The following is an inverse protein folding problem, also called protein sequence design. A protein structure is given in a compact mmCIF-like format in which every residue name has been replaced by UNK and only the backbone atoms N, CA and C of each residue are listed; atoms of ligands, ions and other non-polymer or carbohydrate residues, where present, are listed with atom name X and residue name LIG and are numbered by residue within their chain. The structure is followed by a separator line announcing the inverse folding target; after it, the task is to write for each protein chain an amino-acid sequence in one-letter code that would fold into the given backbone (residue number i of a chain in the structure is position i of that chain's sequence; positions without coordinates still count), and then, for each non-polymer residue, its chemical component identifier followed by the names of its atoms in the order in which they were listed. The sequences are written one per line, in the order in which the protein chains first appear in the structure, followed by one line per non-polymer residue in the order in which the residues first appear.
data_IF_128138847694
#
_entry.id   IF_128138847694
#
_cell.length_a   1.000
_cell.length_b   1.000
_cell.length_c   1.000
_cell.angle_alpha   90.00
_cell.angle_beta   90.00
_cell.angle_gamma   90.00
#
_symmetry.space_group_name_H-M   'P 1'
#
loop_
_entity.id
_entity.type
_entity.pdbx_description
1 polymer ?
#
# COMPACT_ATOMS: atom_id res chain seq x y z
N UNK A 1 -27.23 48.26 -0.47
CA UNK A 1 -27.02 49.13 0.73
C UNK A 1 -26.90 47.55 1.49
N UNK A 2 -26.25 47.14 2.20
CA UNK A 2 -26.00 46.32 3.42
C UNK A 2 -27.29 45.36 3.91
N UNK A 3 -26.94 44.28 4.27
CA UNK A 3 -27.81 43.41 5.16
C UNK A 3 -26.58 42.19 5.64
N UNK A 4 -26.71 42.46 7.35
CA UNK A 4 -25.46 41.92 8.14
C UNK A 4 -25.38 40.44 8.01
N UNK A 5 -24.27 40.24 8.42
CA UNK A 5 -23.88 38.52 8.49
C UNK A 5 -24.09 38.85 10.42
N UNK A 6 -25.01 37.63 10.46
CA UNK A 6 -24.67 36.97 11.98
C UNK A 6 -24.12 35.97 11.98
N UNK A 7 -23.24 36.05 13.48
CA UNK A 7 -22.00 34.83 13.43
C UNK A 7 -22.53 34.08 14.63
N UNK A 8 -22.47 32.91 14.11
CA UNK A 8 -22.74 32.15 15.19
C UNK A 8 -21.37 31.06 15.82
N UNK A 9 -21.57 31.17 17.07
CA UNK A 9 -20.53 30.47 17.27
C UNK A 9 -19.88 29.28 17.87
N UNK A 10 -18.34 29.11 18.05
CA UNK A 10 -18.06 27.21 17.46
C UNK A 10 -18.80 26.45 18.75
N UNK A 11 -18.78 25.36 18.14
CA UNK A 11 -19.29 24.17 18.95
C UNK A 11 -18.09 23.48 19.23
N UNK A 12 -17.84 23.69 21.06
CA UNK A 12 -17.10 23.09 22.35
C UNK A 12 -18.11 21.51 21.95
N UNK A 13 -16.83 20.36 21.44
CA UNK A 13 -17.21 19.13 21.68
C UNK A 13 -16.69 18.84 22.45
N UNK A 14 -17.53 18.68 23.98
CA UNK A 14 -17.20 17.54 25.17
C UNK A 14 -18.37 16.49 25.21
N UNK A 15 -18.33 15.38 24.98
CA UNK A 15 -19.43 14.33 25.37
C UNK A 15 -19.04 13.20 24.95
N UNK A 16 -18.44 12.82 26.00
CA UNK A 16 -18.57 10.89 26.34
C UNK A 16 -18.00 10.19 25.55
N UNK A 17 -16.32 9.90 25.66
CA UNK A 17 -15.93 8.78 26.13
C UNK A 17 -16.28 7.68 27.08
N UNK A 18 -17.08 6.88 26.38
CA UNK A 18 -16.90 5.92 27.34
C UNK A 18 -15.56 5.09 27.52
N UNK A 19 -15.05 5.09 28.60
CA UNK A 19 -13.60 4.17 28.70
C UNK A 19 -13.73 2.87 28.18
N UNK A 20 -13.19 2.43 27.27
CA UNK A 20 -12.28 1.51 26.93
C UNK A 20 -11.41 1.07 27.94
N UNK A 21 -11.73 -0.32 28.51
CA UNK A 21 -10.94 -0.62 29.17
C UNK A 21 -9.49 -0.48 28.78
N UNK A 22 -8.51 -0.88 29.58
CA UNK A 22 -6.80 -0.63 28.96
C UNK A 22 -6.32 -1.44 28.62
N UNK A 23 -7.26 -3.00 27.78
CA UNK A 23 -6.43 -3.92 27.09
C UNK A 23 -6.39 -3.50 25.81
N UNK A 24 -6.32 -2.57 25.16
CA UNK A 24 -6.97 -2.51 24.07
C UNK A 24 -5.22 -1.71 22.73
N UNK A 25 -4.28 -1.77 23.67
CA UNK A 25 -2.97 -0.80 23.06
C UNK A 25 -1.81 -1.72 22.31
N UNK A 26 -2.05 -3.26 22.61
CA UNK A 26 -1.13 -4.09 22.22
C UNK A 26 -0.55 -4.38 20.66
N UNK A 27 -0.64 -3.04 19.81
CA UNK A 27 0.16 -3.35 18.61
C UNK A 27 1.45 -3.24 19.11
N UNK A 28 2.03 -2.32 19.04
CA UNK A 28 3.75 -1.93 19.54
C UNK A 28 3.25 -2.27 21.19
N UNK A 29 4.24 -3.24 21.73
CA UNK A 29 4.28 -3.14 22.87
C UNK A 29 4.75 -1.85 23.39
N UNK A 30 4.82 -1.40 24.97
CA UNK A 30 5.53 -0.30 25.39
C UNK A 30 6.86 -1.37 25.07
N UNK A 31 7.76 -1.82 24.40
CA UNK A 31 8.78 -2.80 24.45
C UNK A 31 10.05 -1.60 24.89
N UNK A 32 10.53 -2.28 25.92
CA UNK A 32 12.13 -1.81 26.69
C UNK A 32 12.06 -0.44 25.72
N UNK A 33 12.29 0.75 26.73
CA UNK A 33 13.13 1.71 26.21
C UNK A 33 14.52 1.47 25.61
N UNK A 34 14.36 2.06 24.38
CA UNK A 34 15.41 2.14 23.74
C UNK A 34 16.88 2.43 24.15
N UNK A 35 17.74 1.54 25.20
CA UNK A 35 19.07 1.52 25.78
C UNK A 35 19.89 1.61 24.75
N UNK A 36 20.10 1.95 23.49
CA UNK A 36 20.82 2.03 22.41
C UNK A 36 22.04 3.34 22.99
N UNK A 37 22.94 3.04 24.18
CA UNK A 37 24.37 2.61 22.87
C UNK A 37 24.83 3.26 21.61
N UNK A 38 25.74 4.24 21.60
CA UNK A 38 26.20 4.48 20.90
C UNK A 38 25.32 4.63 19.30
N UNK A 39 25.74 6.03 18.57
CA UNK A 39 25.04 6.03 17.09
C UNK A 39 26.18 5.01 15.78
N UNK A 40 25.14 3.57 15.78
CA UNK A 40 25.88 3.13 14.93
C UNK A 40 26.21 3.36 13.16
N UNK A 41 27.01 2.72 12.72
CA UNK A 41 27.75 3.37 11.40
C UNK A 41 26.73 3.64 10.15
N UNK A 42 26.34 4.72 10.09
CA UNK A 42 25.72 4.54 8.49
C UNK A 42 25.26 3.58 8.06
N UNK A 43 24.26 2.56 7.42
CA UNK A 43 24.51 1.69 6.66
C UNK A 43 25.15 1.80 5.12
N UNK A 44 26.06 0.96 4.92
CA UNK A 44 26.86 1.11 3.82
C UNK A 44 26.39 -0.16 2.96
N UNK A 45 26.19 -0.30 1.40
CA UNK A 45 26.26 -1.19 0.49
C UNK A 45 24.29 -1.67 0.33
N UNK A 46 24.82 -2.11 -0.65
CA UNK A 46 23.41 -2.83 -1.02
C UNK A 46 22.66 -3.79 -0.24
N UNK A 47 21.58 -3.82 0.19
CA UNK A 47 20.18 -4.75 1.26
C UNK A 47 20.13 -6.05 -0.08
N UNK A 48 20.66 -5.93 -1.01
CA UNK A 48 19.97 -7.42 -2.13
C UNK A 48 20.56 -8.17 -1.39
N UNK A 49 21.94 -9.05 -1.62
CA UNK A 49 22.58 -9.47 -1.34
C UNK A 49 21.85 -10.62 0.07
N UNK A 50 22.01 -9.89 1.12
CA UNK A 50 21.30 -9.89 2.11
C UNK A 50 19.94 -10.58 2.21
N UNK A 51 19.19 -9.92 1.50
CA UNK A 51 17.67 -10.14 1.56
C UNK A 51 17.41 -11.67 0.23
N UNK A 52 18.50 -11.70 -0.58
CA UNK A 52 18.45 -13.15 -1.26
C UNK A 52 18.55 -14.09 -0.39
N UNK A 53 19.89 -14.02 0.56
CA UNK A 53 20.41 -14.83 1.31
C UNK A 53 19.37 -15.24 2.29
N UNK A 54 18.49 -14.60 2.65
CA UNK A 54 17.87 -14.96 3.67
C UNK A 54 16.49 -15.60 2.64
N UNK A 55 16.41 -14.86 1.84
CA UNK A 55 15.41 -15.90 0.78
C UNK A 55 15.82 -17.16 0.44
N UNK A 56 16.79 -17.40 0.76
CA UNK A 56 17.35 -18.51 -0.02
C UNK A 56 17.68 -19.31 1.29
N UNK A 57 17.67 -19.32 2.89
CA UNK A 57 17.52 -19.57 3.63
C UNK A 57 16.61 -20.91 4.04
N UNK A 58 17.54 -22.18 4.61
CA UNK A 58 16.25 -23.51 4.66
C UNK A 58 15.32 -23.40 5.63
N UNK A 59 14.60 -23.59 5.14
CA UNK A 59 13.19 -23.46 5.92
C UNK A 59 12.66 -21.87 5.89
N UNK A 60 13.13 -20.82 5.73
CA UNK A 60 12.28 -19.53 5.06
C UNK A 60 11.12 -19.74 4.44
N UNK A 61 9.89 -19.02 4.39
CA UNK A 61 9.23 -18.61 4.25
C UNK A 61 8.51 -18.77 2.56
N UNK A 62 9.74 -17.74 2.08
CA UNK A 62 10.18 -17.97 0.15
C UNK A 62 10.50 -19.48 0.12
N UNK A 63 11.11 -19.92 0.80
CA UNK A 63 11.77 -21.88 -0.09
C UNK A 63 10.41 -22.28 0.41
N UNK A 64 9.55 -22.67 1.30
CA UNK A 64 8.58 -23.59 1.40
C UNK A 64 7.48 -22.95 0.97
N UNK A 65 7.27 -21.73 0.13
CA UNK A 65 6.32 -21.21 -0.77
C UNK A 65 6.89 -21.95 -1.94
N UNK A 66 8.13 -21.57 -2.33
CA UNK A 66 8.42 -21.92 -3.82
C UNK A 66 8.61 -23.86 -3.62
N UNK A 67 8.84 -24.13 -3.21
CA UNK A 67 8.73 -25.81 -2.59
C UNK A 67 7.20 -26.61 -3.36
N UNK A 68 6.61 -25.57 -2.19
CA UNK A 68 4.80 -26.11 -2.97
C UNK A 68 4.21 -25.71 -4.49
N UNK A 69 5.03 -24.72 -4.60
CA UNK A 69 4.53 -24.14 -6.12
C UNK A 69 5.68 -25.38 -6.91
N UNK A 70 6.54 -25.55 -6.80
CA UNK A 70 7.26 -26.51 -7.56
C UNK A 70 6.26 -28.38 -7.27
N UNK A 71 6.16 -28.85 -6.09
CA UNK A 71 5.09 -29.66 -5.76
C UNK A 71 4.11 -29.82 -6.89
N UNK A 72 3.62 -28.51 -6.53
CA UNK A 72 2.19 -28.27 -7.70
C UNK A 72 2.31 -27.99 -8.89
N UNK A 73 3.20 -28.52 -9.72
CA UNK A 73 3.85 -28.77 -11.03
C UNK A 73 4.04 -27.46 -11.96
N UNK A 74 5.41 -27.30 -12.09
CA UNK A 74 5.81 -26.68 -13.60
C UNK A 74 5.10 -26.49 -14.88
N UNK A 75 3.78 -25.32 -14.34
CA UNK A 75 3.42 -24.70 -15.60
C UNK A 75 3.05 -23.42 -15.25
N UNK A 76 3.52 -22.19 -16.45
CA UNK A 76 2.40 -21.12 -15.74
C UNK A 76 1.49 -21.37 -14.99
N UNK A 77 0.99 -20.77 -13.72
CA UNK A 77 0.16 -20.97 -12.82
C UNK A 77 -1.03 -20.60 -14.52
N UNK A 78 -2.04 -21.61 -14.58
CA UNK A 78 -2.82 -21.34 -15.63
C UNK A 78 -3.67 -20.27 -15.44
N UNK A 79 -4.51 -19.76 -16.08
CA UNK A 79 -5.45 -18.42 -15.80
C UNK A 79 -6.65 -18.83 -14.65
N UNK A 80 -6.68 -20.35 -14.99
CA UNK A 80 -7.51 -20.88 -13.47
C UNK A 80 -6.88 -21.35 -12.49
N UNK A 81 -5.74 -20.99 -12.56
CA UNK A 81 -5.05 -21.53 -11.05
C UNK A 81 -4.88 -20.02 -10.38
N UNK A 82 -4.55 -18.96 -11.16
CA UNK A 82 -4.95 -17.07 -10.47
C UNK A 82 -6.06 -17.22 -10.06
N UNK A 83 -6.84 -17.50 -10.89
CA UNK A 83 -8.41 -17.92 -10.55
C UNK A 83 -8.73 -18.56 -9.33
N UNK A 84 -8.48 -19.47 -9.27
CA UNK A 84 -8.52 -20.48 -7.76
C UNK A 84 -8.03 -19.65 -7.06
N UNK A 85 -6.52 -19.16 -6.65
CA UNK A 85 -6.18 -18.20 -6.02
C UNK A 85 -6.94 -17.17 -5.23
N UNK A 86 -7.50 -15.74 -6.45
CA UNK A 86 -8.58 -15.03 -6.18
C UNK A 86 -9.59 -15.74 -6.05
N UNK A 87 -9.83 -17.30 -5.72
CA UNK A 87 -11.24 -17.68 -5.31
C UNK A 87 -11.02 -18.64 -3.84
N UNK A 88 -9.81 -18.20 -3.39
CA UNK A 88 -9.30 -18.52 -2.35
C UNK A 88 -10.27 -17.96 -0.82
N UNK A 89 -10.42 -16.70 -1.19
CA UNK A 89 -11.16 -15.65 -0.52
C UNK A 89 -12.30 -16.47 -0.40
N UNK A 90 -12.79 -16.42 -1.55
CA UNK A 90 -15.01 -16.82 -1.84
C UNK A 90 -15.42 -18.48 -1.19
N UNK A 91 -13.95 -19.13 -0.77
CA UNK A 91 -13.82 -20.46 -0.59
C UNK A 91 -14.04 -19.91 1.50
N UNK A 92 -13.78 -18.82 1.77
CA UNK A 92 -13.63 -18.88 3.55
C UNK A 92 -15.45 -19.11 3.41
N UNK A 93 -15.86 -18.89 2.98
CA UNK A 93 -17.47 -18.70 3.48
C UNK A 93 -17.89 -17.76 3.98
N UNK A 94 -17.07 -16.07 3.62
CA UNK A 94 -17.64 -14.76 3.67
C UNK A 94 -18.52 -14.27 2.74
N UNK A 95 -19.40 -13.43 2.79
CA UNK A 95 -20.40 -12.64 1.97
C UNK A 95 -19.31 -11.81 0.99
N UNK A 96 -20.25 -12.40 -0.54
CA UNK A 96 -19.79 -11.37 -1.35
C UNK A 96 -20.21 -10.07 -1.63
N UNK A 97 -18.90 -9.16 -1.61
CA UNK A 97 -18.98 -7.85 -1.19
C UNK A 97 -19.98 -6.97 -1.70
N UNK A 98 -20.01 -7.08 -3.18
CA UNK A 98 -21.16 -6.44 -3.95
C UNK A 98 -22.60 -6.76 -2.98
N UNK A 99 -23.09 -7.74 -2.95
CA UNK A 99 -23.92 -8.82 -2.35
C UNK A 99 -24.17 -8.06 -0.89
N UNK A 100 -23.12 -7.83 -0.31
CA UNK A 100 -23.38 -7.48 1.19
C UNK A 100 -23.31 -5.88 1.19
N UNK A 101 -22.71 -5.41 0.39
CA UNK A 101 -23.07 -4.14 0.46
C UNK A 101 -24.43 -3.61 -0.04
N UNK A 102 -25.34 -4.17 -1.10
CA UNK A 102 -26.62 -4.14 -1.83
C UNK A 102 -27.65 -4.18 -0.41
N UNK A 103 -27.22 -5.14 0.53
CA UNK A 103 -27.95 -5.31 1.73
C UNK A 103 -27.61 -4.50 3.27
N UNK A 104 -26.34 -3.64 2.69
CA UNK A 104 -26.43 -2.21 3.47
C UNK A 104 -27.12 -1.19 3.01
N UNK A 105 -27.86 -1.28 1.87
CA UNK A 105 -28.39 0.40 1.16
C UNK A 105 -27.32 0.72 0.53
N UNK A 106 -26.42 -0.28 0.22
CA UNK A 106 -25.13 0.86 -0.75
C UNK A 106 -25.52 1.05 -2.19
N UNK A 107 -25.82 2.00 -2.74
CA UNK A 107 -26.10 1.79 -4.60
C UNK A 107 -24.97 1.14 -5.12
N UNK A 108 -25.45 0.05 -6.37
CA UNK A 108 -24.23 -0.37 -6.80
C UNK A 108 -24.53 -0.38 -8.24
N UNK A 109 -23.60 -0.27 -9.33
CA UNK A 109 -22.37 -0.76 -9.10
C UNK A 109 -21.79 0.24 -8.33
N UNK A 110 -20.85 0.27 -7.58
CA UNK A 110 -19.79 1.53 -7.05
C UNK A 110 -19.21 2.16 -8.34
N UNK A 111 -19.19 3.39 -8.37
CA UNK A 111 -18.66 4.05 -9.94
C UNK A 111 -17.20 5.24 -9.60
N UNK A 112 -16.37 4.81 -10.47
CA UNK A 112 -15.53 6.03 -10.88
C UNK A 112 -15.88 7.43 -10.58
N UNK A 113 -16.16 8.34 -9.75
CA UNK A 113 -16.05 10.06 -10.48
C UNK A 113 -14.68 10.67 -10.99
N UNK A 114 -14.83 11.80 -10.78
CA UNK A 114 -13.50 12.59 -11.41
C UNK A 114 -12.38 12.05 -10.76
N UNK A 115 -10.88 11.53 -11.79
CA UNK A 115 -10.06 11.08 -11.85
C UNK A 115 -8.95 11.98 -10.98
N UNK A 116 -8.92 11.63 -10.14
CA UNK A 116 -7.95 12.95 -9.06
C UNK A 116 -6.46 12.54 -8.93
N UNK A 117 -6.55 11.11 -8.83
CA UNK A 117 -4.87 10.68 -8.47
C UNK A 117 -4.78 9.68 -10.10
N UNK A 118 -3.69 9.34 -10.70
CA UNK A 118 -2.63 8.30 -11.21
C UNK A 118 -1.91 7.50 -10.55
N UNK A 119 -2.20 6.58 -10.01
CA UNK A 119 -0.99 5.62 -9.37
C UNK A 119 -0.44 4.79 -10.22
N UNK A 120 0.75 4.84 -10.28
CA UNK A 120 1.93 4.10 -11.56
C UNK A 120 2.70 3.29 -10.37
N UNK A 121 2.30 1.75 -10.82
CA UNK A 121 3.24 1.01 -10.19
C UNK A 121 4.23 0.63 -11.43
N UNK A 122 5.95 1.36 -10.98
CA UNK A 122 6.40 1.18 -12.32
C UNK A 122 7.68 -0.32 -11.82
N UNK A 123 7.06 -1.35 -11.03
CA UNK A 123 8.03 -2.55 -11.86
C UNK A 123 7.98 -2.94 -10.39
N UNK A 124 8.30 -4.08 -10.09
CA UNK A 124 8.35 -5.02 -9.18
C UNK A 124 9.63 -5.31 -8.47
N UNK A 125 10.70 -4.97 -9.18
CA UNK A 125 12.16 -4.90 -8.75
C UNK A 125 12.50 -4.32 -7.44
N UNK A 126 12.69 -4.80 -6.06
CA UNK A 126 12.60 -4.17 -4.74
C UNK A 126 13.95 -4.62 -4.14
N UNK A 127 14.69 -3.72 -3.04
CA UNK A 127 15.76 -4.56 -2.34
C UNK A 127 15.37 -5.36 -1.22
N UNK A 128 13.95 -5.53 -0.74
CA UNK A 128 13.30 -6.06 0.24
C UNK A 128 12.51 -7.48 -0.03
N UNK A 129 12.54 -8.34 0.68
CA UNK A 129 11.13 -8.98 -0.01
C UNK A 129 10.58 -9.49 1.29
N UNK A 130 9.37 -8.10 1.73
CA UNK A 130 8.37 -8.53 3.05
C UNK A 130 7.63 -9.21 2.58
N UNK A 131 7.15 -9.89 4.35
CA UNK A 131 6.03 -11.17 4.36
C UNK A 131 4.75 -10.50 3.98
N UNK A 132 4.47 -8.97 4.00
CA UNK A 132 3.12 -9.04 3.73
C UNK A 132 3.32 -8.19 2.49
N UNK A 133 3.86 -8.26 1.83
CA UNK A 133 3.95 -7.46 0.42
C UNK A 133 2.60 -8.07 -0.47
N UNK A 134 1.80 -7.16 -0.76
CA UNK A 134 0.84 -7.34 -1.47
C UNK A 134 1.08 -7.32 -2.90
N UNK A 135 2.14 -6.94 -3.36
CA UNK A 135 2.50 -6.71 -5.20
C UNK A 135 3.66 -7.81 -5.40
N UNK A 136 4.13 -8.27 -3.85
CA UNK A 136 5.21 -9.74 -4.08
C UNK A 136 6.39 -9.19 -4.88
N UNK A 137 7.12 -7.81 -4.44
CA UNK A 137 8.01 -7.52 -4.69
C UNK A 137 9.18 -8.08 -4.24
N UNK A 138 10.14 -8.50 -4.81
CA UNK A 138 11.82 -8.70 -4.44
C UNK A 138 13.12 -8.44 -5.44
N UNK A 139 14.03 -8.68 -4.52
CA UNK A 139 15.58 -8.81 -5.81
C UNK A 139 15.28 -9.19 -6.55
N UNK A 140 14.25 -10.30 -6.99
CA UNK A 140 14.39 -11.32 -7.73
C UNK A 140 13.62 -11.02 -9.21
N UNK A 141 12.78 -9.90 -9.05
CA UNK A 141 11.80 -9.27 -9.84
C UNK A 141 11.89 -8.46 -11.22
N UNK A 142 11.84 -8.57 -12.53
CA UNK A 142 12.59 -8.07 -13.53
C UNK A 142 11.14 -7.15 -14.40
N UNK A 143 10.35 -7.12 -13.70
CA UNK A 143 8.78 -6.60 -14.39
C UNK A 143 9.54 -5.00 -13.95
N UNK A 144 9.28 -3.95 -15.18
CA UNK A 144 9.89 -2.47 -15.21
C UNK A 144 8.22 -1.70 -16.08
N UNK A 145 8.47 -1.09 -15.90
CA UNK A 145 7.90 0.12 -17.21
C UNK A 145 8.63 0.36 -18.33
N UNK A 146 8.84 0.23 -19.60
CA UNK A 146 9.19 0.48 -20.49
C UNK A 146 9.29 2.30 -21.03
N UNK A 147 10.13 2.57 -21.59
CA UNK A 147 10.28 4.54 -22.07
C UNK A 147 9.00 4.61 -22.98
N UNK A 148 8.34 3.84 -23.99
CA UNK A 148 7.18 3.91 -24.82
C UNK A 148 5.97 4.15 -23.59
N UNK A 149 5.50 3.22 -22.64
CA UNK A 149 4.79 3.47 -21.58
C UNK A 149 5.02 4.33 -20.65
N UNK A 150 5.95 4.76 -20.35
CA UNK A 150 6.33 6.41 -19.51
C UNK A 150 6.14 7.79 -21.04
N UNK A 151 6.35 7.56 -21.89
CA UNK A 151 6.44 8.66 -22.64
C UNK A 151 4.83 8.71 -22.71
N UNK A 152 3.98 7.85 -23.01
CA UNK A 152 2.59 7.70 -23.08
C UNK A 152 1.68 8.33 -21.88
N UNK A 153 2.31 7.70 -21.11
CA UNK A 153 1.46 8.28 -19.49
C UNK A 153 1.40 9.76 -19.49
N UNK A 154 2.65 10.06 -19.61
CA UNK A 154 2.92 11.67 -19.66
C UNK A 154 2.14 12.06 -20.87
N UNK A 155 2.14 11.94 -21.90
CA UNK A 155 1.03 12.39 -23.29
C UNK A 155 -0.49 12.31 -22.13
N UNK A 156 -0.92 11.14 -21.36
CA UNK A 156 -2.57 10.90 -20.81
C UNK A 156 -2.62 11.92 -19.64
N UNK A 157 -1.39 11.85 -19.12
CA UNK A 157 -1.11 13.40 -18.02
C UNK A 157 -1.79 14.62 -18.51
N UNK A 158 -1.19 15.15 -19.78
CA UNK A 158 -0.82 16.06 -19.81
C UNK A 158 -2.57 16.47 -20.46
N UNK A 159 -3.34 15.56 -20.99
CA UNK A 159 -4.47 15.68 -21.72
C UNK A 159 -5.75 15.16 -20.21
N UNK A 160 -5.22 15.06 -18.96
CA UNK A 160 -6.09 14.83 -17.99
C UNK A 160 -5.74 16.18 -16.75
N UNK A 161 -6.23 17.19 -17.17
CA UNK A 161 -6.51 18.49 -16.31
C UNK A 161 -7.36 18.06 -14.88
N UNK A 162 -8.29 17.43 -14.45
CA UNK A 162 -8.69 16.88 -13.55
C UNK A 162 -7.84 15.83 -12.27
N UNK A 163 -6.79 15.12 -13.06
CA UNK A 163 -5.39 14.54 -12.51
C UNK A 163 -4.49 15.52 -11.28
N UNK A 164 -4.51 15.74 -10.30
CA UNK A 164 -3.76 16.29 -9.33
C UNK A 164 -2.46 15.97 -8.88
N UNK A 165 -2.15 14.32 -8.99
CA UNK A 165 -1.37 14.00 -8.08
C UNK A 165 -1.13 12.58 -8.67
N UNK A 166 0.14 12.56 -9.35
CA UNK A 166 0.84 11.43 -9.87
C UNK A 166 1.34 10.44 -8.50
N UNK A 167 0.81 9.06 -7.84
CA UNK A 167 1.56 8.64 -7.04
C UNK A 167 2.32 7.04 -7.25
N UNK A 168 3.58 7.40 -7.24
CA UNK A 168 4.62 6.36 -7.88
C UNK A 168 4.94 5.27 -6.87
N UNK A 169 4.40 4.17 -7.40
CA UNK A 169 4.69 2.67 -6.19
C UNK A 169 5.44 1.73 -7.01
N UNK A 170 5.59 0.62 -6.24
CA UNK A 170 6.85 -0.50 -7.14
C UNK A 170 7.01 -1.92 -6.20
N UNK A 171 8.40 -2.25 -6.46
CA UNK A 171 8.97 -3.13 -5.22
C UNK A 171 9.82 -1.60 -4.80
N UNK A 172 10.57 -1.18 -5.00
CA UNK A 172 11.27 -0.05 -4.59
C UNK A 172 11.16 1.17 -6.07
N UNK A 173 10.01 2.02 -6.21
CA UNK A 173 10.30 2.58 -7.60
C UNK A 173 11.31 3.25 -7.99
N UNK A 174 12.09 3.25 -7.20
CA UNK A 174 13.28 4.26 -7.52
C UNK A 174 14.55 3.65 -8.21
N UNK A 175 14.49 2.36 -8.06
CA UNK A 175 15.34 1.09 -8.27
C UNK A 175 15.18 1.06 -9.95
N UNK A 176 13.95 1.26 -10.38
CA UNK A 176 13.14 1.32 -11.91
C UNK A 176 13.69 2.60 -12.31
N UNK A 177 14.58 2.40 -13.53
CA UNK A 177 14.68 3.25 -14.76
C UNK A 177 13.50 4.60 -15.50
N UNK A 178 12.24 3.98 -15.17
CA UNK A 178 10.98 4.77 -15.25
C UNK A 178 10.44 5.95 -14.48
N UNK A 179 11.20 5.46 -12.58
CA UNK A 179 10.99 6.57 -11.79
C UNK A 179 11.31 8.06 -12.16
N UNK A 180 12.30 8.04 -12.48
CA UNK A 180 13.09 9.87 -12.91
C UNK A 180 12.72 10.39 -13.90
N UNK A 181 11.92 9.74 -15.24
CA UNK A 181 11.35 10.72 -16.27
C UNK A 181 9.93 10.70 -16.06
N UNK A 182 9.60 9.66 -14.98
CA UNK A 182 7.99 10.44 -14.23
C UNK A 182 7.95 11.18 -13.64
N UNK A 183 9.15 11.59 -12.34
CA UNK A 183 9.03 12.11 -11.31
C UNK A 183 9.20 13.93 -11.92
N UNK A 184 9.94 13.69 -12.87
CA UNK A 184 10.37 14.96 -14.24
C UNK A 184 8.80 15.55 -14.59
N UNK A 185 8.54 14.70 -15.37
CA UNK A 185 7.29 15.03 -16.29
C UNK A 185 6.17 15.20 -15.32
N UNK A 186 5.74 14.52 -14.47
CA UNK A 186 4.27 14.85 -13.89
C UNK A 186 4.90 16.26 -13.14
N UNK A 187 5.88 16.41 -12.57
CA UNK A 187 6.42 17.57 -12.06
C UNK A 187 6.77 18.96 -13.03
N UNK A 188 6.80 18.99 -14.36
CA UNK A 188 6.89 19.53 -15.26
C UNK A 188 5.77 19.89 -15.66
N UNK A 189 4.43 19.02 -15.74
CA UNK A 189 2.77 19.36 -15.86
C UNK A 189 2.39 19.84 -14.57
N UNK A 190 2.97 19.97 -13.42
CA UNK A 190 2.57 20.83 -12.58
C UNK A 190 1.78 20.13 -11.37
N UNK A 191 1.77 18.87 -11.73
CA UNK A 191 1.81 17.33 -10.77
C UNK A 191 2.16 17.48 -9.28
N UNK A 192 1.27 17.36 -8.34
CA UNK A 192 1.97 16.60 -7.07
C UNK A 192 2.38 15.14 -7.39
N UNK A 193 3.02 14.82 -7.04
CA UNK A 193 4.26 13.49 -7.15
C UNK A 193 4.49 12.84 -5.48
N UNK A 194 3.87 11.71 -5.58
CA UNK A 194 3.87 10.91 -4.27
C UNK A 194 4.92 9.73 -4.49
N UNK A 195 6.09 9.81 -4.03
CA UNK A 195 6.95 8.53 -3.98
C UNK A 195 6.75 7.73 -2.63
N UNK A 196 6.89 6.58 -2.92
CA UNK A 196 6.18 5.15 -2.33
C UNK A 196 7.57 4.79 -1.53
N UNK A 197 8.09 4.98 -1.13
CA UNK A 197 9.51 4.59 -0.25
C UNK A 197 9.56 4.02 0.48
N UNK A 198 10.24 2.48 0.56
CA UNK A 198 10.43 1.48 1.23
C UNK A 198 11.66 1.63 2.32
N UNK A 199 12.37 3.09 2.47
CA UNK A 199 13.09 3.93 3.22
C UNK A 199 14.83 2.72 3.05
N UNK A 200 15.35 1.52 2.68
CA UNK A 200 16.21 0.76 3.00
C UNK A 200 16.67 1.04 1.43
N UNK A 201 16.15 1.64 0.26
CA UNK A 201 16.15 1.78 -0.69
C UNK A 201 17.65 3.33 -1.04
N UNK A 202 17.09 4.31 -0.11
CA UNK A 202 18.04 5.59 -0.09
C UNK A 202 19.50 5.23 0.39
N UNK A 203 20.12 3.65 1.02
CA UNK A 203 21.46 3.01 0.98
C UNK A 203 21.53 2.04 0.16
N UNK A 204 20.81 2.19 -1.32
CA UNK A 204 20.96 1.08 -2.26
C UNK A 204 22.04 1.85 -3.54
N UNK A 205 23.29 1.08 -3.58
CA UNK A 205 24.07 1.95 -4.92
C UNK A 205 23.58 2.75 -6.01
N UNK A 206 24.18 3.92 -6.45
CA UNK A 206 23.12 4.85 -7.50
C UNK A 206 22.34 5.67 -6.76
N UNK A 207 21.93 5.62 -5.28
CA UNK A 207 20.31 6.15 -4.81
C UNK A 207 21.40 7.35 -3.96
N UNK A 208 22.19 7.49 -3.92
CA UNK A 208 22.85 8.66 -3.06
C UNK A 208 22.85 10.08 -3.00
N UNK A 209 21.80 10.19 -4.61
CA UNK A 209 21.48 11.68 -4.85
C UNK A 209 19.90 11.63 -4.61
N UNK A 210 19.19 10.53 -4.46
CA UNK A 210 17.86 10.27 -4.70
C UNK A 210 17.15 11.22 -3.59
N UNK A 211 17.56 11.09 -2.15
CA UNK A 211 17.02 12.23 -1.04
C UNK A 211 17.18 14.07 -2.06
N UNK A 212 17.56 14.30 -2.54
CA UNK A 212 18.34 15.52 -3.57
C UNK A 212 17.50 15.63 -4.69
N UNK A 213 17.18 14.93 -4.96
CA UNK A 213 16.36 14.79 -6.06
C UNK A 213 14.99 14.72 -5.96
N UNK A 214 14.61 14.12 -4.83
CA UNK A 214 12.77 13.90 -4.81
C UNK A 214 12.97 15.39 -3.91
N UNK A 215 13.51 16.05 -2.74
CA UNK A 215 13.71 17.70 -2.50
C UNK A 215 13.89 18.39 -4.11
N UNK A 216 14.61 18.68 -4.38
CA UNK A 216 14.81 19.50 -6.28
C UNK A 216 13.19 19.39 -6.70
N UNK A 217 12.76 18.21 -6.88
CA UNK A 217 11.33 18.10 -7.43
C UNK A 217 10.26 18.60 -6.18
N UNK A 218 10.48 18.50 -5.30
CA UNK A 218 9.39 19.04 -4.51
C UNK A 218 8.40 17.50 -3.87
N UNK A 219 8.86 16.42 -4.42
CA UNK A 219 8.15 15.23 -4.08
C UNK A 219 7.92 15.01 -2.80
N UNK A 220 6.51 14.42 -2.32
CA UNK A 220 5.95 14.26 -1.15
C UNK A 220 5.97 12.47 -0.96
N UNK A 221 7.49 12.33 0.22
CA UNK A 221 7.37 10.99 0.42
C UNK A 221 6.87 10.55 1.41
N UNK A 222 5.70 9.45 0.89
CA UNK A 222 5.39 8.58 1.72
C UNK A 222 6.13 7.10 1.82
N UNK A 223 6.39 7.22 3.36
CA UNK A 223 7.47 6.09 3.73
C UNK A 223 6.78 4.83 4.80
N UNK A 224 7.13 3.42 4.04
CA UNK A 224 6.27 2.72 5.29
C UNK A 224 7.33 2.11 6.05
N UNK A 225 7.14 2.61 7.59
CA UNK A 225 7.42 1.51 8.56
C UNK A 225 6.44 1.36 9.23
N UNK A 226 6.36 0.09 9.43
CA UNK A 226 5.06 -1.02 10.14
C UNK A 226 5.08 -0.55 11.65
N UNK A 227 6.05 -0.40 12.53
CA UNK A 227 6.48 -0.40 13.47
C UNK A 227 7.87 0.45 14.16
N UNK A 228 7.58 1.34 15.34
CA UNK A 228 8.61 1.67 15.96
C UNK A 228 9.50 0.87 16.47
N UNK A 229 9.15 -0.40 16.61
CA UNK A 229 10.17 -1.49 17.35
C UNK A 229 11.02 -2.42 16.14
N UNK A 230 12.25 -2.50 16.43
CA UNK A 230 13.50 -3.13 15.89
C UNK A 230 12.32 -4.94 15.37
N UNK A 231 12.64 -5.30 16.54
CA UNK A 231 11.66 -6.29 16.52
C UNK A 231 10.61 -6.82 15.66
N UNK A 232 9.70 -5.82 15.76
CA UNK A 232 7.88 -5.91 15.13
C UNK A 232 8.61 -5.51 12.97
N UNK A 233 9.63 -4.88 13.03
CA UNK A 233 9.70 -4.03 11.64
C UNK A 233 11.12 -5.60 11.23
N UNK A 234 11.46 -5.99 12.00
CA UNK A 234 12.85 -6.88 10.93
C UNK A 234 12.00 -7.90 10.68
N UNK A 235 11.17 -8.50 12.15
CA UNK A 235 10.36 -9.65 11.92
C UNK A 235 9.52 -9.68 9.98
N UNK A 236 8.51 -8.47 9.82
CA UNK A 236 7.76 -8.08 8.77
C UNK A 236 8.75 -7.88 7.52
N UNK A 237 9.67 -6.86 7.50
CA UNK A 237 10.45 -6.45 6.60
C UNK A 237 11.92 -7.20 6.22
N UNK A 238 12.52 -8.14 6.92
CA UNK A 238 13.47 -8.55 7.04
C UNK A 238 14.52 -8.30 7.62
N UNK A 239 15.87 -8.92 7.62
CA UNK A 239 17.07 -8.24 9.16
C UNK A 239 17.29 -6.82 8.45
N UNK A 240 18.21 -6.45 9.82
CA UNK A 240 18.70 -4.94 9.63
C UNK A 240 17.68 -3.85 8.73
N UNK A 241 16.57 -4.27 8.70
CA UNK A 241 15.75 -3.04 7.88
C UNK A 241 15.12 -1.82 9.11
N UNK A 242 14.95 -2.28 9.63
CA UNK A 242 15.00 -1.38 11.04
C UNK A 242 15.79 -0.06 10.98
N UNK A 243 16.87 -0.30 11.60
CA UNK A 243 18.15 0.30 11.46
C UNK A 243 18.17 1.21 10.38
N UNK A 244 18.20 0.61 9.29
CA UNK A 244 18.29 1.05 7.51
C UNK A 244 16.95 2.44 7.23
N UNK A 245 15.68 2.01 8.13
CA UNK A 245 14.64 2.71 8.06
C UNK A 245 14.99 3.91 8.71
N UNK A 246 15.71 3.79 9.86
CA UNK A 246 15.83 4.77 11.16
C UNK A 246 16.67 5.92 10.51
N UNK A 247 17.87 5.13 10.12
CA UNK A 247 18.89 6.19 9.29
C UNK A 247 18.07 6.79 7.92
N UNK A 248 17.29 5.74 7.26
CA UNK A 248 16.73 6.56 6.03
C UNK A 248 15.89 8.01 6.28
N UNK A 249 15.31 7.73 7.56
CA UNK A 249 14.24 9.13 7.95
C UNK A 249 15.00 10.19 8.38
N UNK A 250 16.19 9.62 9.30
CA UNK A 250 17.42 10.90 9.44
C UNK A 250 17.66 11.61 8.32
N UNK A 251 18.21 10.90 7.15
CA UNK A 251 18.67 11.43 6.19
C UNK A 251 17.58 12.07 5.20
N UNK A 252 16.58 12.06 5.09
CA UNK A 252 15.23 12.45 4.58
C UNK A 252 14.90 14.07 5.44
N UNK A 253 15.15 13.95 7.16
CA UNK A 253 15.00 15.07 7.41
C UNK A 253 15.68 15.84 7.77
N UNK A 254 17.16 15.65 7.10
CA UNK A 254 18.57 16.46 7.11
C UNK A 254 18.53 17.27 5.80
N UNK A 255 17.65 16.18 5.08
CA UNK A 255 17.37 17.59 3.42
C UNK A 255 16.31 18.54 3.40
N UNK A 256 15.66 18.05 4.75
CA UNK A 256 14.61 19.27 4.85
C UNK A 256 12.78 18.23 5.03
N UNK A 257 12.68 17.33 4.84
CA UNK A 257 11.38 15.95 4.45
C UNK A 257 10.66 16.12 6.33
N UNK A 258 9.54 16.49 6.58
CA UNK A 258 8.82 16.65 8.01
C UNK A 258 9.06 17.83 8.52
N UNK A 259 10.06 18.44 8.26
CA UNK A 259 10.44 19.48 9.14
C UNK A 259 9.37 21.08 8.71
N UNK A 260 9.23 21.07 9.68
CA UNK A 260 8.04 22.78 9.78
C UNK A 260 8.67 24.07 8.60
N UNK A 261 8.41 24.48 8.27
CA UNK A 261 8.48 25.82 7.08
C UNK A 261 9.44 25.41 5.98
N UNK A 262 9.84 24.02 5.83
CA UNK A 262 10.82 23.39 4.33
C UNK A 262 9.96 23.61 3.39
N UNK A 263 8.52 22.98 3.23
CA UNK A 263 7.49 22.80 2.41
C UNK A 263 7.76 21.31 1.69
N UNK A 264 8.79 20.52 2.17
CA UNK A 264 9.13 19.13 2.19
C UNK A 264 8.41 18.18 3.03
N UNK A 265 7.11 17.42 2.18
CA UNK A 265 6.09 16.18 2.93
C UNK A 265 6.92 15.39 3.16
N UNK A 266 6.92 14.45 4.52
CA UNK A 266 7.13 13.17 4.82
C UNK A 266 6.40 12.66 5.30
N UNK A 267 5.05 11.41 5.04
CA UNK A 267 4.34 10.73 5.72
C UNK A 267 5.06 9.33 5.77
N UNK A 268 4.42 8.87 6.97
CA UNK A 268 4.69 7.52 7.38
C UNK A 268 3.20 6.67 7.30
N UNK A 269 3.49 5.30 6.34
CA UNK A 269 2.37 4.10 6.88
C UNK A 269 2.87 3.47 7.91
N UNK A 270 2.30 3.34 8.64
CA UNK A 270 1.85 2.06 9.32
C UNK A 270 0.94 1.15 9.63
N UNK A 271 1.17 -0.28 9.24
CA UNK A 271 0.29 -1.46 9.10
C UNK A 271 0.78 -2.38 10.19
N UNK A 272 -0.35 -2.86 10.80
CA UNK A 272 -0.19 -3.86 11.88
C UNK A 272 0.91 -5.22 11.34
N UNK A 273 1.31 -5.59 12.56
CA UNK A 273 2.37 -6.45 12.60
C UNK A 273 1.58 -8.17 12.51
N UNK A 274 0.50 -8.03 12.29
CA UNK A 274 -0.86 -9.54 12.66
C UNK A 274 -1.70 -9.28 12.00
N UNK A 275 -2.80 -10.13 12.44
CA UNK A 275 -4.10 -10.15 11.82
C UNK A 275 -5.02 -9.41 12.71
N UNK A 276 -4.96 -8.34 12.82
CA UNK A 276 -5.81 -7.01 13.54
C UNK A 276 -5.91 -5.78 13.48
N UNK A 277 -6.87 -5.06 13.18
CA UNK A 277 -6.76 -3.81 12.79
C UNK A 277 -6.13 -2.47 13.87
N UNK A 278 -5.47 -1.67 13.07
CA UNK A 278 -4.57 -0.67 13.21
C UNK A 278 -5.29 -0.18 14.58
N UNK A 279 -4.14 -0.12 15.80
CA UNK A 279 -4.71 0.77 16.87
C UNK A 279 -4.70 2.27 16.71
N UNK A 280 -5.35 3.52 17.46
CA UNK A 280 -4.97 4.84 17.61
C UNK A 280 -3.61 4.89 18.16
N UNK A 281 -2.69 5.92 17.21
CA UNK A 281 -1.45 5.30 17.16
C UNK A 281 -0.89 7.19 17.97
N UNK A 282 -1.62 7.87 18.67
CA UNK A 282 -0.96 9.02 19.17
C UNK A 282 0.74 9.35 19.69
N UNK A 283 0.91 7.70 20.20
CA UNK A 283 2.14 7.11 20.95
C UNK A 283 3.43 7.12 19.47
N UNK A 284 3.13 7.20 18.54
CA UNK A 284 3.84 6.66 17.17
C UNK A 284 5.35 8.41 16.63
N UNK A 285 4.42 9.25 16.66
CA UNK A 285 5.45 10.42 16.35
C UNK A 285 6.20 10.54 17.71
N UNK A 286 5.62 10.52 18.71
CA UNK A 286 6.48 10.39 19.97
C UNK A 286 7.39 9.58 20.63
N UNK A 287 7.23 8.20 20.10
CA UNK A 287 8.42 7.45 20.27
C UNK A 287 9.37 7.81 19.10
N UNK A 288 8.73 8.32 17.66
CA UNK A 288 10.39 8.29 16.87
C UNK A 288 11.03 9.61 17.32
N UNK A 289 10.27 10.75 17.24
CA UNK A 289 11.28 11.82 17.95
C UNK A 289 11.82 11.69 19.40
N UNK A 290 11.19 10.78 20.37
CA UNK A 290 12.31 10.64 21.45
C UNK A 290 13.45 9.57 21.48
N UNK A 291 13.46 8.87 20.45
CA UNK A 291 14.14 8.20 20.57
C UNK A 291 14.76 7.85 19.28
N UNK A 292 14.71 8.12 18.32
CA UNK A 292 15.45 8.92 17.19
C UNK A 292 15.88 10.36 16.39
N UNK A 293 15.17 11.02 17.06
CA UNK A 293 14.85 12.64 16.80
C UNK A 293 13.67 12.98 15.41
N UNK A 294 13.38 11.78 14.71
CA UNK A 294 12.79 11.58 13.77
C UNK A 294 11.45 12.57 13.75
N UNK A 295 10.94 13.27 12.65
CA UNK A 295 9.78 14.23 12.94
C UNK A 295 9.12 13.94 11.36
N UNK A 296 8.51 14.04 11.43
CA UNK A 296 6.87 13.37 9.87
C UNK A 296 5.73 14.31 9.95
N UNK A 297 5.27 14.92 9.26
CA UNK A 297 3.94 15.24 9.03
C UNK A 297 2.58 14.47 9.38
N UNK A 298 2.14 13.55 8.51
CA UNK A 298 1.11 12.81 8.94
C UNK A 298 1.00 11.20 9.08
N UNK A 299 0.61 10.30 10.13
CA UNK A 299 0.65 9.47 9.61
C UNK A 299 -0.17 8.52 9.51
N UNK A 300 -0.25 7.46 8.67
CA UNK A 300 -1.18 6.68 7.78
C UNK A 300 -1.42 5.32 8.51
N UNK A 301 -2.78 5.18 8.70
CA UNK A 301 -2.63 3.31 8.91
C UNK A 301 -3.54 2.80 8.09
N UNK A 302 -3.18 1.89 7.45
CA UNK A 302 -3.58 0.63 6.47
C UNK A 302 -3.82 -0.72 7.15
N UNK A 303 -4.65 -1.45 7.18
CA UNK A 303 -5.48 -2.67 7.45
C UNK A 303 -4.67 -3.83 6.07
N UNK A 304 -4.40 -4.35 6.63
CA UNK A 304 -3.15 -5.45 5.95
C UNK A 304 -4.18 -6.07 5.02
N UNK A 305 -4.26 -6.13 3.45
CA UNK A 305 -4.80 -6.49 2.45
C UNK A 305 -4.58 -8.53 2.77
N UNK A 306 -5.76 -8.96 2.88
CA UNK A 306 -5.70 -10.50 2.70
C UNK A 306 -5.56 -11.23 1.63
N UNK A 307 -4.45 -10.88 0.93
CA UNK A 307 -3.93 -11.26 -0.77
C UNK A 307 -2.57 -11.31 -0.76
N UNK A 308 -2.14 -12.37 -1.42
CA UNK A 308 -1.02 -12.85 -1.89
C UNK A 308 -0.26 -13.45 -1.00
N UNK A 309 1.03 -13.02 -0.32
CA UNK A 309 1.84 -13.08 0.47
C UNK A 309 1.85 -13.21 1.65
N UNK A 310 0.64 -12.24 2.29
CA UNK A 310 0.14 -11.81 3.86
C UNK A 310 -1.04 -12.66 3.50
N UNK A 311 -1.70 -13.30 2.70
CA UNK A 311 -2.98 -14.59 2.53
C UNK A 311 -2.22 -16.22 2.99
N UNK A 312 -0.86 -16.34 2.19
CA UNK A 312 -0.23 -17.17 2.17
C UNK A 312 0.36 -17.25 3.44
N UNK A 313 0.60 -16.08 4.54
CA UNK A 313 0.91 -16.17 5.50
C UNK A 313 0.01 -16.44 6.77
N UNK A 314 -0.89 -16.15 6.49
CA UNK A 314 -2.42 -16.39 7.43
C UNK A 314 -2.91 -17.98 7.21
N UNK A 315 -2.79 -18.76 6.23
CA UNK A 315 -3.13 -19.91 5.55
C UNK A 315 -2.23 -21.25 6.43
N UNK A 316 -0.67 -20.87 6.18
CA UNK A 316 0.16 -21.40 7.01
C UNK A 316 0.19 -21.56 8.39
N UNK A 317 -0.30 -20.72 9.11
CA UNK A 317 -0.58 -20.49 10.75
C UNK A 317 0.48 -20.20 11.20
N UNK A 318 1.15 -18.81 11.43
CA UNK A 318 2.10 -18.20 11.88
C UNK A 318 2.00 -18.51 13.58
N UNK A 319 3.01 -18.50 13.72
CA UNK A 319 3.71 -18.65 15.00
C UNK A 319 3.89 -16.92 15.51
N UNK A 320 3.30 -16.34 16.22
CA UNK A 320 2.58 -15.02 17.02
C UNK A 320 2.90 -14.94 18.39
N UNK A 321 3.65 -14.59 19.50
CA UNK A 321 3.41 -14.59 20.97
C UNK A 321 2.26 -13.26 20.81
N UNK A 322 1.61 -13.31 21.97
CA UNK A 322 0.58 -13.24 22.48
C UNK A 322 -0.39 -12.15 22.81
N UNK A 323 -1.83 -11.92 22.84
CA UNK A 323 -2.84 -12.55 22.51
C UNK A 323 -4.34 -12.20 21.74
N UNK A 324 -5.03 -12.74 21.34
CA UNK A 324 -6.00 -13.77 22.14
C UNK A 324 -6.43 -14.98 20.78
N UNK A 325 -7.19 -16.34 21.43
CA UNK A 325 -6.66 -17.54 20.24
C UNK A 325 -7.72 -17.83 19.42
N UNK A 326 -7.45 -17.46 17.99
CA UNK A 326 -7.87 -18.04 17.06
C UNK A 326 -7.79 -19.44 16.86
N UNK A 327 -9.30 -19.96 16.50
CA UNK A 327 -9.77 -21.41 15.82
C UNK A 327 -10.24 -21.12 14.45
N UNK A 328 -11.05 -22.11 13.89
CA UNK A 328 -9.86 -22.75 12.55
C UNK A 328 -9.47 -21.60 11.37
N UNK A 329 -8.59 -21.81 11.05
CA UNK A 329 -7.88 -21.11 9.87
C UNK A 329 -7.72 -19.91 10.16
N UNK A 330 -6.22 -19.18 10.59
CA UNK A 330 -6.15 -17.91 10.66
C UNK A 330 -6.55 -16.58 9.61
N UNK A 331 -5.90 -17.17 8.54
CA UNK A 331 -7.29 -16.41 7.25
C UNK A 331 -8.19 -16.22 6.99
N UNK A 332 -8.98 -17.35 7.43
CA UNK A 332 -10.90 -17.01 7.77
C UNK A 332 -11.23 -16.26 8.79
N UNK A 333 -10.35 -16.69 10.01
CA UNK A 333 -10.35 -15.83 11.66
C UNK A 333 -10.28 -14.42 11.12
N UNK A 334 -9.44 -13.77 10.67
CA UNK A 334 -8.93 -12.20 9.80
C UNK A 334 -10.13 -12.57 8.75
N UNK A 335 -10.01 -12.53 7.58
CA UNK A 335 -11.83 -12.29 6.71
C UNK A 335 -12.93 -11.75 7.88
N UNK A 336 -13.18 -12.95 8.48
CA UNK A 336 -14.45 -12.57 9.48
C UNK A 336 -14.33 -11.30 10.15
N UNK A 337 -13.03 -11.34 10.72
CA UNK A 337 -13.10 -9.71 11.35
C UNK A 337 -13.01 -8.51 10.41
N UNK A 338 -12.78 -9.01 9.14
CA UNK A 338 -13.50 -7.55 8.44
C UNK A 338 -14.05 -7.39 8.19
N UNK A 339 -14.93 -8.41 8.15
CA UNK A 339 -16.39 -8.22 7.77
C UNK A 339 -17.22 -7.53 8.41
N UNK A 340 -17.08 -8.44 10.12
CA UNK A 340 -17.52 -7.83 11.30
C UNK A 340 -17.28 -6.40 11.70
N UNK A 341 -15.97 -6.01 11.40
CA UNK A 341 -15.62 -4.61 11.41
C UNK A 341 -15.91 -3.47 9.86
N UNK A 342 -16.53 -4.04 9.10
CA UNK A 342 -17.35 -3.31 8.22
C UNK A 342 -18.02 -1.64 8.49
N UNK A 343 -17.86 -0.62 7.59
CA UNK A 343 -17.74 0.53 8.06
C UNK A 343 -18.73 0.92 7.05
N UNK A 344 -19.59 0.95 6.55
CA UNK A 344 -20.55 1.87 5.82
C UNK A 344 -20.05 3.35 5.61
N UNK A 345 -19.61 4.28 6.50
CA UNK A 345 -19.20 5.40 6.21
C UNK A 345 -17.89 5.74 5.62
N UNK A 346 -17.09 4.38 5.21
CA UNK A 346 -15.77 4.51 4.46
C UNK A 346 -16.36 4.37 2.69
N UNK A 347 -17.21 3.86 2.83
CA UNK A 347 -17.76 3.50 0.73
C UNK A 347 -17.94 4.78 0.06
N UNK A 348 -17.76 5.99 0.72
CA UNK A 348 -18.07 7.39 -0.37
C UNK A 348 -16.35 7.69 -0.16
N UNK A 349 -15.70 7.22 0.76
CA UNK A 349 -14.21 7.85 0.56
C UNK A 349 -13.04 6.96 0.09
N UNK A 350 -13.50 6.05 -0.40
CA UNK A 350 -12.65 4.70 -0.40
C UNK A 350 -12.05 4.99 -2.04
N UNK A 351 -10.07 5.23 -2.26
CA UNK A 351 -9.58 5.94 -2.85
C UNK A 351 -9.87 5.17 -4.02
N UNK A 352 -9.85 4.06 -4.61
CA UNK A 352 -10.76 3.43 -5.96
C UNK A 352 -11.83 4.27 -6.63
N UNK A 353 -12.32 5.66 -5.77
CA UNK A 353 -13.77 6.17 -6.46
C UNK A 353 -12.58 7.47 -7.32
N UNK A 354 -11.49 8.27 -7.00
CA UNK A 354 -10.98 9.12 -7.47
C UNK A 354 -9.75 8.43 -7.85
N UNK A 355 -9.01 7.17 -7.40
CA UNK A 355 -7.75 6.72 -7.94
C UNK A 355 -7.68 5.70 -9.15
N UNK A 356 -7.05 6.03 -10.35
CA UNK A 356 -6.65 4.83 -10.96
C UNK A 356 -4.86 4.07 -10.93
N UNK A 357 -4.80 3.05 -11.08
CA UNK A 357 -3.68 2.42 -10.96
C UNK A 357 -2.99 1.86 -12.40
N UNK A 358 -2.30 1.97 -12.68
CA UNK A 358 -1.58 1.24 -14.13
C UNK A 358 -0.18 0.67 -14.10
N UNK A 359 -0.23 -0.40 -14.15
CA UNK A 359 0.54 -1.55 -13.75
C UNK A 359 1.67 -1.18 -15.05
N UNK A 360 2.75 -1.80 -14.39
CA UNK A 360 4.28 -1.67 -15.33
C UNK A 360 4.30 -2.55 -17.15
N UNK A 361 3.04 -3.14 -17.25
CA UNK A 361 2.92 -3.29 -18.57
C UNK A 361 1.83 -2.22 -19.40
N UNK A 362 1.36 -1.38 -18.51
CA UNK A 362 -0.01 -0.72 -19.01
C UNK A 362 -1.36 -0.93 -19.09
N UNK A 363 -1.31 -2.15 -17.99
CA UNK A 363 -2.92 -2.34 -18.25
C UNK A 363 -3.58 -1.51 -16.45
N UNK A 364 -4.74 -0.73 -16.79
CA UNK A 364 -5.91 -0.55 -15.75
C UNK A 364 -6.29 -1.14 -14.87
N UNK A 365 -6.24 -0.41 -13.90
CA UNK A 365 -6.88 -1.33 -12.24
C UNK A 365 -7.54 -0.07 -11.74
N UNK A 366 -8.57 -0.34 -10.95
CA UNK A 366 -9.10 0.82 -9.67
C UNK A 366 -8.71 0.82 -8.93
N UNK A 367 -7.28 0.03 -8.39
CA UNK A 367 -6.48 0.31 -7.36
C UNK A 367 -5.38 -0.88 -7.78
N UNK A 368 -4.42 -0.63 -6.34
CA UNK A 368 -3.27 -1.55 -6.19
C UNK A 368 -3.49 -2.54 -5.89
N UNK A 369 -4.54 -3.01 -5.30
CA UNK A 369 -5.03 -3.94 -4.69
C UNK A 369 -5.78 -5.15 -6.04
N UNK A 370 -6.89 -4.17 -6.52
CA UNK A 370 -7.39 -4.84 -7.81
C UNK A 370 -5.57 -5.37 -8.77
N UNK A 371 -5.01 -4.74 -9.12
CA UNK A 371 -3.65 -4.90 -9.44
C UNK A 371 -3.01 -6.23 -9.41
N UNK A 372 -2.85 -6.12 -8.10
CA UNK A 372 -2.27 -7.59 -6.95
C UNK A 372 -2.64 -8.33 -7.21
N UNK A 373 -4.66 -7.97 -7.44
CA UNK A 373 -5.15 -9.71 -8.07
C UNK A 373 -5.22 -9.71 -9.42
N UNK A 374 -4.96 -8.98 -10.21
CA UNK A 374 -4.77 -9.12 -11.54
C UNK A 374 -6.34 -9.28 -12.16
N UNK A 375 -7.05 -7.99 -11.52
CA UNK A 375 -8.24 -7.93 -11.86
C UNK A 375 -8.67 -6.13 -12.56
N UNK A 376 -8.50 -6.14 -13.77
CA UNK A 376 -8.01 -5.06 -14.80
C UNK A 376 -9.44 -4.18 -14.87
N UNK A 377 -9.37 -2.98 -14.63
CA UNK A 377 -11.09 -2.19 -15.00
C UNK A 377 -11.72 -2.39 -16.09
N UNK A 378 -10.99 -2.15 -17.05
CA UNK A 378 -11.40 -2.51 -18.52
C UNK A 378 -11.01 -3.55 -19.33
N UNK A 379 -11.32 -4.47 -19.88
CA UNK A 379 -10.90 -5.72 -20.83
C UNK A 379 -10.03 -6.40 -20.76
N UNK A 380 -10.33 -7.71 -19.47
CA UNK A 380 -9.71 -8.59 -18.99
C UNK A 380 -10.19 -9.44 -17.96
N UNK A 381 -10.67 -10.64 -18.49
CA UNK A 381 -10.90 -11.87 -17.83
C UNK A 381 -11.32 -11.77 -16.22
N UNK A 382 -12.43 -11.45 -16.06
CA UNK A 382 -13.44 -11.93 -14.87
C UNK A 382 -14.79 -12.03 -15.20
N UNK A 383 -15.55 -12.74 -15.11
CA UNK A 383 -16.84 -12.65 -15.38
C UNK A 383 -17.30 -12.61 -12.92
N UNK A 384 -17.99 -11.14 -12.92
CA UNK A 384 -18.99 -11.06 -12.56
C UNK A 384 -20.06 -11.05 -13.37
N UNK A 385 -21.24 -11.98 -12.91
CA UNK A 385 -22.20 -13.07 -13.60
C UNK A 385 -22.28 -13.24 -15.13
N UNK A 386 -22.59 -14.51 -15.06
CA UNK A 386 -22.35 -15.73 -16.07
C UNK A 386 -23.48 -15.47 -17.08
N UNK A 387 -22.79 -13.99 -17.73
CA UNK A 387 -23.52 -13.41 -18.82
C UNK A 387 -22.76 -13.59 -20.07
N UNK A 388 -22.76 -14.21 -21.59
CA UNK A 388 -21.63 -13.86 -22.54
C UNK A 388 -20.88 -12.61 -22.83
N UNK A 389 -19.89 -12.30 -22.51
CA UNK A 389 -19.13 -11.14 -22.71
C UNK A 389 -18.40 -10.87 -24.61
N UNK A 390 -18.96 -10.02 -24.88
CA UNK A 390 -18.32 -10.01 -25.92
C UNK A 390 -17.02 -9.27 -25.67
N UNK A 391 -16.27 -9.09 -27.09
CA UNK A 391 -14.06 -9.00 -26.68
C UNK A 391 -14.21 -7.57 -26.66
N UNK A 392 -14.26 -7.07 -25.50
CA UNK A 392 -13.70 -5.27 -25.03
C UNK A 392 -12.59 -5.54 -25.92
N UNK A 393 -12.01 -4.02 -26.35
CA UNK A 393 -10.81 -3.39 -26.63
C UNK A 393 -10.18 -3.81 -25.40
N UNK A 394 -8.54 -3.45 -25.56
CA UNK A 394 -7.41 -3.91 -24.25
C UNK A 394 -8.04 -2.73 -23.10
N UNK A 395 -7.60 -3.57 -22.17
CA UNK A 395 -8.05 -2.38 -20.40
C UNK A 395 -6.36 -1.50 -20.87
N UNK A 396 -6.26 -1.39 -21.11
CA UNK A 396 -4.57 -0.53 -21.22
C UNK A 396 -4.89 0.92 -21.07
N UNK A 397 -3.41 2.02 -20.46
CA UNK A 397 -3.00 2.79 -20.50
C UNK A 397 -3.46 4.09 -22.31
N UNK A 398 -2.97 2.67 -23.26
CA UNK A 398 -2.51 2.94 -24.73
C UNK A 398 -4.22 3.21 -25.30
N UNK A 399 -5.21 2.43 -24.98
CA UNK A 399 -6.76 2.79 -25.09
C UNK A 399 -7.37 3.81 -24.89
N UNK A 400 -6.91 5.02 -23.70
CA UNK A 400 -7.71 6.01 -23.40
C UNK A 400 -6.67 7.47 -23.87
N UNK A 401 -7.33 8.64 -24.04
CA UNK A 401 -6.85 9.72 -24.58
C UNK A 401 -6.65 10.84 -23.15
N UNK A 402 -7.69 10.29 -22.57
CA UNK A 402 -7.55 10.89 -21.43
C UNK A 402 -8.47 10.11 -19.83
N UNK A 403 -7.95 10.69 -18.84
CA UNK A 403 -8.69 9.93 -17.57
C UNK A 403 -9.79 10.12 -17.30
N UNK A 404 -10.39 11.24 -17.93
CA UNK A 404 -11.58 11.76 -17.82
C UNK A 404 -12.96 10.69 -18.60
N UNK A 405 -12.01 9.87 -19.29
CA UNK A 405 -12.92 8.90 -20.03
C UNK A 405 -13.27 7.94 -18.94
N UNK A 406 -12.70 7.96 -18.10
CA UNK A 406 -13.00 7.22 -16.97
C UNK A 406 -14.40 7.12 -16.09
N UNK A 407 -14.41 8.15 -15.82
CA UNK A 407 -15.57 8.99 -15.10
C UNK A 407 -16.73 7.86 -15.80
N UNK A 408 -17.81 7.57 -14.11
CA UNK A 408 -18.92 7.15 -14.17
C UNK A 408 -19.01 5.32 -14.64
N UNK A 409 -17.41 4.78 -14.70
CA UNK A 409 -17.19 3.30 -15.07
C UNK A 409 -17.39 2.88 -13.89
N UNK A 410 -18.19 1.59 -13.74
CA UNK A 410 -18.35 0.49 -12.72
C UNK A 410 -16.66 0.31 -12.28
N UNK A 411 -16.39 0.41 -10.95
CA UNK A 411 -16.11 0.07 -9.87
C UNK A 411 -15.34 -1.53 -9.83
N UNK A 412 -14.43 -2.53 -9.78
CA UNK A 412 -14.47 -3.78 -9.37
C UNK A 412 -14.03 -3.82 -8.46
N UNK A 413 -14.66 -4.64 -7.18
CA UNK A 413 -14.97 -5.11 -5.92
C UNK A 413 -14.87 -6.40 -6.33
N UNK A 414 -14.52 -7.08 -5.17
CA UNK A 414 -13.99 -8.25 -4.62
C UNK A 414 -13.86 -8.45 -2.94
N UNK A 415 -13.86 -9.97 -2.24
CA UNK A 415 -13.71 -10.17 -1.46
C UNK A 415 -12.28 -9.24 -0.19
N UNK A 416 -11.68 -8.88 -0.65
CA UNK A 416 -10.19 -7.90 -0.35
C UNK A 416 -10.99 -6.57 -0.05
N UNK A 417 -12.12 -6.11 -0.89
CA UNK A 417 -12.49 -4.71 -0.33
C UNK A 417 -12.81 -4.71 1.33
N UNK A 418 -13.53 -5.67 1.50
CA UNK A 418 -13.54 -5.61 3.14
C UNK A 418 -12.23 -4.88 4.02
N UNK A 419 -11.39 -5.49 3.31
CA UNK A 419 -10.11 -4.54 4.05
C UNK A 419 -10.04 -3.06 4.28
N UNK A 420 -10.47 -2.63 2.97
CA UNK A 420 -10.21 -1.16 2.69
C UNK A 420 -11.86 -0.70 3.50
N UNK A 421 -12.55 -1.16 3.89
CA UNK A 421 -14.11 -0.46 4.44
C UNK A 421 -13.98 -1.25 5.87
N UNK A 422 -13.57 -1.86 6.80
CA UNK A 422 -13.30 -2.19 7.92
C UNK A 422 -12.35 -1.10 8.74
N UNK A 423 -13.33 -0.85 9.76
CA UNK A 423 -13.02 0.08 10.60
C UNK A 423 -12.86 1.57 10.31
N UNK A 424 -11.57 2.04 10.58
CA UNK A 424 -11.54 4.07 9.51
C UNK A 424 -11.54 3.50 8.28
N UNK A 425 -11.41 2.63 8.18
CA UNK A 425 -10.96 2.27 5.79
C UNK A 425 -9.40 2.85 6.05
N UNK A 426 -9.40 2.23 4.45
CA UNK A 426 -8.03 2.32 4.08
C UNK A 426 -8.33 3.24 2.81
N UNK A 427 -8.54 4.66 3.24
CA UNK A 427 -9.06 6.08 2.03
C UNK A 427 -8.44 6.80 1.98
#
# INVERSE_FOLDING_TARGET
MRAAKTALPPATRRGCLRAATPAALAGCSRGTRWLGTQPEAEPRGSLVPETLAEMDSAGSEFQQNAAELRAMGKQRLSLQERKRRRRALDALGVPDFAAFLGQQGVSLPLRKEAVTMLQLNVGLLCNQACTHCHVESSPRRTEAMDERLVEHILRVLAASPEVETVDITGGAPEMTPAFWPLVRGARALGKEVIDRCNLTVLFEPGMERLPDFLAEHGCRVVASLPCYSRENVDKQRGNKVFQRSIAGLQRLNGVGYGVEGSGLKLDLVYNPGGAFLPPPQDAYARELDANFGIVFNELFTITNMPIKRYADHLHKGAPTPPPPPLPPGELQAYMQLLVDSFNVSTVDHLMCRTLVSVGHDGQMYDCDFNMALDMASRGGGGEASGAPQLPRPSGTIFDISSLDELRSDAIRTGTHCFGCTAGSGST
#
